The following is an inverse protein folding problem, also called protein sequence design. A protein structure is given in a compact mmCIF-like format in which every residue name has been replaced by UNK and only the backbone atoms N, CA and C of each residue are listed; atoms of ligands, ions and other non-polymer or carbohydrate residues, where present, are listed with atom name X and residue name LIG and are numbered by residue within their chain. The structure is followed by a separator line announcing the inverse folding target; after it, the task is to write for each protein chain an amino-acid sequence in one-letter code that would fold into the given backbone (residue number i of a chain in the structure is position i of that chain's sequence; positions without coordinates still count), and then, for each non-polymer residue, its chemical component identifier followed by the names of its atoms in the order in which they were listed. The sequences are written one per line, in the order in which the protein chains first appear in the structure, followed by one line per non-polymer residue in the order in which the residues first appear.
data_IF_773905071188
#
_entry.id   IF_773905071188
#
_cell.length_a   1.000
_cell.length_b   1.000
_cell.length_c   1.000
_cell.angle_alpha   90.00
_cell.angle_beta   90.00
_cell.angle_gamma   90.00
#
_symmetry.space_group_name_H-M   'P 1'
#
loop_
_entity.id
_entity.type
_entity.pdbx_description
1 polymer ?
#
# COMPACT_ATOMS: atom_id res chain seq x y z
N UNK A 1 49.24 -41.44 36.54
CA UNK A 1 48.82 -40.63 35.47
C UNK A 1 47.58 -40.21 35.51
N UNK A 2 47.33 -39.00 35.93
CA UNK A 2 45.66 -38.39 35.84
C UNK A 2 45.27 -38.64 34.42
N UNK A 3 43.84 -38.84 33.75
CA UNK A 3 43.51 -39.23 32.60
C UNK A 3 43.61 -37.55 32.26
N UNK A 4 44.05 -37.22 30.92
CA UNK A 4 43.84 -36.45 29.89
C UNK A 4 42.28 -35.47 29.91
N UNK A 5 41.94 -34.40 29.56
CA UNK A 5 41.01 -33.99 29.15
C UNK A 5 39.81 -34.63 28.13
N UNK A 6 40.93 -35.16 27.10
CA UNK A 6 39.85 -36.03 25.87
C UNK A 6 39.50 -37.07 26.49
N UNK A 7 40.40 -37.73 27.19
CA UNK A 7 39.82 -39.17 28.03
C UNK A 7 38.96 -39.06 28.83
N UNK A 8 38.42 -37.80 29.29
CA UNK A 8 37.34 -37.84 30.21
C UNK A 8 36.33 -38.01 29.32
N UNK A 9 36.30 -36.64 28.32
CA UNK A 9 35.33 -36.42 27.09
C UNK A 9 34.54 -38.00 26.65
N UNK A 10 35.77 -39.13 26.39
CA UNK A 10 35.64 -40.04 25.88
C UNK A 10 34.69 -40.87 26.65
N UNK A 11 34.88 -41.03 28.23
CA UNK A 11 34.25 -41.47 29.09
C UNK A 11 32.67 -41.09 29.58
N UNK A 12 32.34 -40.19 28.82
CA UNK A 12 30.86 -39.93 28.84
C UNK A 12 29.48 -40.37 28.29
N UNK A 13 28.32 -40.59 28.83
CA UNK A 13 27.42 -41.47 27.92
C UNK A 13 27.30 -39.92 27.05
N UNK A 14 26.34 -40.98 25.74
CA UNK A 14 25.75 -40.05 25.21
C UNK A 14 25.19 -38.86 25.43
N UNK A 15 23.97 -39.43 26.50
CA UNK A 15 23.24 -38.23 27.60
C UNK A 15 24.08 -37.11 28.00
N UNK A 16 24.94 -37.30 28.21
CA UNK A 16 25.95 -36.69 29.07
C UNK A 16 26.53 -35.69 28.32
N UNK A 17 26.89 -36.01 27.10
CA UNK A 17 27.50 -35.10 26.37
C UNK A 17 26.52 -34.09 25.40
N UNK A 18 25.57 -35.05 25.29
CA UNK A 18 23.95 -34.11 24.67
C UNK A 18 23.65 -33.05 25.77
N UNK A 19 23.53 -33.51 27.25
CA UNK A 19 23.10 -32.41 28.01
C UNK A 19 24.06 -30.69 28.44
N UNK A 20 25.49 -31.34 28.31
CA UNK A 20 27.02 -30.54 28.40
C UNK A 20 26.56 -29.51 26.78
N UNK A 21 26.64 -30.04 25.57
CA UNK A 21 25.75 -29.73 23.71
C UNK A 21 24.64 -28.70 24.24
N UNK A 22 23.53 -29.04 24.87
CA UNK A 22 22.42 -28.31 25.09
C UNK A 22 22.45 -27.07 25.79
N UNK A 23 23.38 -27.33 27.02
CA UNK A 23 23.42 -26.33 28.15
C UNK A 23 24.74 -25.25 27.26
N UNK A 24 26.06 -25.53 26.71
CA UNK A 24 26.79 -24.80 26.27
C UNK A 24 26.09 -23.86 25.05
N UNK A 25 25.31 -23.93 24.30
CA UNK A 25 24.04 -23.73 23.51
C UNK A 25 23.56 -22.74 23.99
N UNK A 26 22.33 -23.17 25.24
CA UNK A 26 21.62 -22.01 25.96
C UNK A 26 22.51 -21.00 26.63
N UNK A 27 23.94 -21.27 27.09
CA UNK A 27 24.65 -20.47 27.48
C UNK A 27 25.18 -19.31 26.75
N UNK A 28 25.58 -19.12 25.18
CA UNK A 28 26.29 -18.80 24.53
C UNK A 28 24.82 -17.96 24.00
N UNK A 29 23.53 -18.67 23.74
CA UNK A 29 22.48 -17.81 23.31
C UNK A 29 21.82 -16.54 24.17
N UNK A 30 22.14 -17.05 25.47
CA UNK A 30 21.90 -16.15 26.83
C UNK A 30 23.04 -14.90 27.02
N UNK A 31 23.61 -15.59 26.68
CA UNK A 31 25.41 -14.34 26.18
C UNK A 31 25.08 -13.18 25.33
N UNK A 32 25.06 -14.14 24.12
CA UNK A 32 24.14 -12.86 22.78
C UNK A 32 23.19 -11.87 23.11
N UNK A 33 22.21 -12.46 23.75
CA UNK A 33 20.92 -12.01 24.29
C UNK A 33 21.14 -10.86 24.98
N UNK A 34 21.92 -11.23 26.29
CA UNK A 34 22.74 -10.19 27.24
C UNK A 34 23.62 -8.93 26.36
N UNK A 35 24.19 -9.22 25.67
CA UNK A 35 25.44 -8.28 25.39
C UNK A 35 23.93 -7.44 24.16
N UNK A 36 23.50 -8.24 23.39
CA UNK A 36 22.23 -7.02 22.87
C UNK A 36 21.73 -6.39 23.86
N UNK A 37 20.99 -6.50 24.89
CA UNK A 37 20.34 -5.45 25.78
C UNK A 37 20.91 -4.71 26.09
N UNK A 38 22.57 -4.98 26.62
CA UNK A 38 23.26 -4.25 27.49
C UNK A 38 23.65 -2.71 26.28
N UNK A 39 24.03 -3.63 25.36
CA UNK A 39 24.02 -2.57 24.00
C UNK A 39 23.43 -1.26 23.41
N UNK A 40 22.03 -1.93 23.61
CA UNK A 40 20.95 -1.15 23.04
C UNK A 40 20.57 -0.18 24.40
N UNK A 41 20.84 -0.55 25.91
CA UNK A 41 21.02 0.29 27.04
C UNK A 41 21.63 1.27 26.85
N UNK A 42 22.99 1.09 26.96
CA UNK A 42 24.44 1.80 26.37
C UNK A 42 24.00 2.85 25.57
N UNK A 43 23.24 2.74 24.35
CA UNK A 43 22.83 3.54 23.15
C UNK A 43 21.97 4.02 23.77
N UNK A 44 20.97 3.75 24.01
CA UNK A 44 20.47 4.61 24.62
C UNK A 44 20.28 5.79 25.76
N UNK A 45 20.82 5.21 26.82
CA UNK A 45 21.96 6.44 27.33
C UNK A 45 22.55 7.27 26.69
N UNK A 46 23.69 6.54 26.08
CA UNK A 46 24.68 7.73 25.26
C UNK A 46 23.56 8.37 24.34
N UNK A 47 22.88 8.65 23.63
CA UNK A 47 21.93 9.29 23.14
C UNK A 47 21.06 10.08 23.67
N UNK A 48 20.96 9.86 25.45
CA UNK A 48 19.85 10.59 26.44
C UNK A 48 21.18 11.43 26.72
N UNK A 49 22.31 11.36 27.17
CA UNK A 49 23.16 12.13 27.69
C UNK A 49 23.73 12.83 27.04
N UNK A 50 24.40 12.70 25.15
CA UNK A 50 25.13 13.01 24.51
C UNK A 50 24.43 13.70 23.09
N UNK A 51 23.18 13.52 23.01
CA UNK A 51 22.53 13.35 22.17
C UNK A 51 22.66 12.13 20.41
N UNK A 52 21.88 12.75 19.71
CA UNK A 52 22.01 11.68 18.41
C UNK A 52 23.43 12.18 17.37
N UNK A 53 24.24 11.64 16.95
CA UNK A 53 25.27 11.90 16.15
C UNK A 53 24.42 11.94 14.52
N UNK A 54 24.68 13.19 13.43
CA UNK A 54 24.57 13.31 12.81
C UNK A 54 25.06 13.61 11.64
N UNK A 55 24.76 13.24 10.37
CA UNK A 55 25.71 13.75 9.07
C UNK A 55 26.92 13.12 9.46
N UNK A 56 28.47 13.70 8.36
CA UNK A 56 28.98 12.72 8.23
C UNK A 56 29.95 13.53 9.00
N UNK A 57 29.99 14.49 9.69
CA UNK A 57 30.89 15.36 10.49
C UNK A 57 30.67 15.14 11.81
N UNK A 58 30.27 14.14 12.42
CA UNK A 58 30.17 13.51 14.04
C UNK A 58 29.31 14.49 14.39
N UNK A 59 28.16 15.63 13.96
CA UNK A 59 27.80 16.66 14.55
C UNK A 59 26.77 15.59 15.61
N UNK A 60 26.28 16.47 16.50
CA UNK A 60 25.25 15.80 17.76
C UNK A 60 23.95 16.34 17.43
N UNK A 61 22.94 15.91 17.72
CA UNK A 61 21.35 16.66 17.72
C UNK A 61 21.36 16.29 18.85
N UNK A 62 20.95 16.98 19.77
CA UNK A 62 20.15 16.96 21.32
C UNK A 62 18.61 17.10 20.76
N UNK A 63 17.73 16.29 21.03
CA UNK A 63 16.05 15.80 20.79
C UNK A 63 15.67 17.40 21.40
N UNK A 64 14.86 18.21 21.01
CA UNK A 64 14.19 19.15 21.39
C UNK A 64 15.19 20.54 22.26
N UNK A 65 15.89 20.67 21.24
CA UNK A 65 17.17 21.57 21.61
C UNK A 65 18.24 22.08 20.66
N UNK A 66 19.47 21.40 20.33
CA UNK A 66 20.43 22.36 19.24
C UNK A 66 20.87 21.15 18.49
N UNK A 67 21.77 21.59 17.62
CA UNK A 67 22.78 20.73 17.02
C UNK A 67 24.17 21.71 17.48
N UNK A 68 25.05 20.64 17.93
CA UNK A 68 26.26 21.21 18.49
C UNK A 68 27.53 20.15 17.74
N UNK A 69 28.72 20.57 17.45
CA UNK A 69 29.98 20.01 17.32
C UNK A 69 30.65 19.70 19.06
N UNK A 70 30.38 18.35 18.64
CA UNK A 70 31.02 17.65 20.43
C UNK A 70 32.25 17.33 21.27
N UNK A 71 33.35 18.08 19.93
CA UNK A 71 34.77 18.13 20.03
C UNK A 71 35.05 19.95 20.28
N UNK A 72 34.34 20.70 20.09
CA UNK A 72 34.77 22.24 20.65
C UNK A 72 33.50 22.30 21.57
N UNK A 73 32.16 22.02 21.41
CA UNK A 73 31.21 21.90 22.16
C UNK A 73 30.28 23.50 21.80
N UNK A 74 30.85 24.14 20.77
CA UNK A 74 29.80 24.96 20.30
C UNK A 74 28.32 24.51 19.46
N UNK A 75 27.35 25.18 19.53
CA UNK A 75 26.14 25.26 19.61
C UNK A 75 26.05 25.91 18.08
N UNK A 76 25.81 25.03 17.06
CA UNK A 76 25.28 25.40 15.63
C UNK A 76 24.43 25.93 15.20
N UNK A 77 23.31 25.04 15.97
CA UNK A 77 21.56 25.61 15.95
C UNK A 77 20.70 24.98 17.07
N UNK A 78 20.33 26.20 17.42
CA UNK A 78 19.58 26.07 18.48
C UNK A 78 18.20 26.35 18.86
N UNK A 79 17.25 25.78 19.54
CA UNK A 79 15.96 25.97 20.11
C UNK A 79 15.42 25.53 18.22
N UNK A 80 15.43 23.93 18.22
CA UNK A 80 15.14 23.20 17.21
C UNK A 80 13.86 22.84 18.29
N UNK A 81 12.53 22.58 17.56
CA UNK A 81 11.17 21.89 17.78
C UNK A 81 11.54 20.32 17.49
N UNK A 82 12.14 19.71 16.14
CA UNK A 82 12.37 18.37 16.17
C UNK A 82 13.41 18.30 14.64
N UNK A 83 13.92 17.66 14.30
CA UNK A 83 14.50 17.55 13.18
C UNK A 83 14.75 15.45 12.56
N UNK A 84 14.07 15.54 11.34
CA UNK A 84 13.85 14.61 10.98
C UNK A 84 14.71 14.34 10.04
N UNK A 85 15.88 13.14 10.59
CA UNK A 85 16.49 12.39 9.60
C UNK A 85 16.75 11.64 9.02
N UNK A 86 16.87 11.39 7.49
CA UNK A 86 17.04 9.95 6.58
C UNK A 86 18.33 9.91 6.73
N UNK A 87 18.91 8.60 7.37
CA UNK A 87 20.22 8.64 7.82
C UNK A 87 21.13 7.85 5.96
N UNK A 88 20.47 8.03 5.53
CA UNK A 88 20.84 7.39 3.26
C UNK A 88 21.09 9.16 3.35
N UNK A 89 20.46 10.38 3.52
CA UNK A 89 20.81 11.44 3.20
C UNK A 89 21.67 12.33 4.06
N UNK A 90 22.02 13.40 3.40
CA UNK A 90 23.23 14.48 4.46
C UNK A 90 22.14 15.85 4.21
N UNK A 91 20.64 15.60 3.76
CA UNK A 91 20.04 16.60 3.87
C UNK A 91 18.69 15.84 4.92
N UNK A 92 18.29 16.92 5.68
CA UNK A 92 17.31 16.52 6.61
C UNK A 92 16.27 18.16 6.75
N UNK A 93 14.87 17.49 7.32
CA UNK A 93 14.13 18.11 7.97
C UNK A 93 14.01 19.14 9.00
N UNK A 94 14.04 20.52 9.17
CA UNK A 94 14.42 20.83 10.48
C UNK A 94 12.79 21.61 10.65
N UNK A 95 12.28 21.75 11.82
CA UNK A 95 11.15 22.60 12.49
C UNK A 95 11.12 23.35 13.52
N UNK A 96 11.04 24.30 13.24
CA UNK A 96 11.16 25.24 14.76
C UNK A 96 10.15 26.57 14.68
N UNK A 97 9.41 26.68 15.94
CA UNK A 97 8.77 27.90 15.62
C UNK A 97 7.35 27.24 14.86
N UNK A 98 6.88 25.92 14.26
CA UNK A 98 6.35 25.72 13.81
C UNK A 98 6.61 25.92 11.97
N UNK A 99 7.71 26.28 11.90
CA UNK A 99 8.06 26.40 10.52
C UNK A 99 9.15 25.12 10.08
N UNK A 100 9.26 25.42 9.26
CA UNK A 100 10.34 23.96 8.41
C UNK A 100 11.18 24.58 7.72
N UNK A 101 12.23 23.76 7.40
CA UNK A 101 13.40 24.11 6.40
C UNK A 101 14.36 23.01 5.99
N UNK A 102 15.08 23.11 5.21
CA UNK A 102 15.96 22.01 4.66
C UNK A 102 17.52 22.49 5.50
N UNK A 103 17.81 21.72 5.92
CA UNK A 103 19.33 21.80 6.20
C UNK A 103 20.34 20.53 5.76
N UNK A 104 21.61 20.76 5.98
CA UNK A 104 22.52 20.23 5.34
C UNK A 104 23.03 19.82 7.09
N UNK A 105 23.47 18.48 6.94
CA UNK A 105 23.75 17.85 8.04
C UNK A 105 25.26 17.75 8.58
N UNK A 106 26.01 18.01 7.56
CA UNK A 106 27.30 18.06 7.74
C UNK A 106 27.24 19.26 8.24
N UNK A 107 27.52 20.43 8.14
CA UNK A 107 27.30 21.73 8.46
C UNK A 107 26.40 22.34 9.45
N UNK A 108 24.94 22.14 9.80
CA UNK A 108 24.01 22.51 10.19
C UNK A 108 23.61 23.95 10.07
N UNK A 109 23.92 24.38 8.26
CA UNK A 109 23.63 25.38 7.49
C UNK A 109 22.12 24.99 7.18
N UNK A 110 21.48 26.36 7.30
CA UNK A 110 19.97 26.27 6.66
C UNK A 110 20.40 25.97 5.09
N UNK A 111 19.52 24.80 4.32
CA UNK A 111 19.53 25.37 3.01
C UNK A 111 18.50 26.24 2.35
N UNK A 112 17.34 26.22 2.90
CA UNK A 112 16.45 27.02 2.60
C UNK A 112 15.59 27.47 3.62
N UNK A 113 14.91 28.90 3.79
CA UNK A 113 14.56 29.95 4.89
C UNK A 113 13.76 28.78 5.92
N UNK A 114 13.56 29.14 6.85
CA UNK A 114 12.47 28.73 7.85
C UNK A 114 11.50 29.24 7.85
N UNK A 115 10.75 29.39 6.97
CA UNK A 115 9.44 30.05 6.87
C UNK A 115 8.17 28.60 6.11
N UNK A 116 8.43 28.12 6.08
CA UNK A 116 7.71 26.68 5.29
C UNK A 116 6.74 26.04 5.88
N UNK A 117 5.27 25.65 6.34
CA UNK A 117 4.79 25.38 7.18
C UNK A 117 4.49 23.37 6.66
N UNK A 118 4.71 22.97 5.73
CA UNK A 118 5.45 21.62 5.32
C UNK A 118 6.51 21.34 4.60
N UNK A 119 6.68 20.23 4.86
CA UNK A 119 8.33 19.48 4.40
C UNK A 119 8.20 17.89 3.90
N UNK A 120 8.80 17.32 2.84
CA UNK A 120 9.17 16.36 2.80
C UNK A 120 10.31 15.86 1.98
N UNK A 121 10.68 14.37 2.51
CA UNK A 121 11.92 14.10 2.34
C UNK A 121 12.44 14.67 1.18
N UNK A 122 13.54 14.72 0.84
CA UNK A 122 14.23 14.31 -0.56
C UNK A 122 14.17 12.87 -1.04
N UNK A 123 13.87 12.69 -2.53
CA UNK A 123 13.47 11.91 -3.30
C UNK A 123 13.70 12.36 -4.84
N UNK A 124 14.68 11.33 -5.24
CA UNK A 124 14.79 11.75 -7.01
C UNK A 124 15.66 13.18 -6.73
N UNK A 125 16.15 13.77 -6.14
CA UNK A 125 16.78 14.66 -6.00
C UNK A 125 16.24 15.96 -5.80
N UNK A 126 15.01 15.88 -5.08
CA UNK A 126 13.91 16.87 -5.23
C UNK A 126 12.62 16.64 -3.59
N UNK A 127 13.20 17.79 -3.06
CA UNK A 127 12.81 18.01 -1.68
C UNK A 127 11.58 18.97 -2.15
N UNK A 128 10.62 18.77 -1.35
CA UNK A 128 9.26 19.30 -1.29
C UNK A 128 8.73 20.24 -0.31
N UNK A 129 8.24 21.11 -0.33
CA UNK A 129 7.76 21.77 0.58
C UNK A 129 6.06 23.39 0.75
N UNK A 130 6.17 23.12 1.61
CA UNK A 130 4.67 24.15 1.31
C UNK A 130 4.62 25.44 2.11
N UNK A 131 3.90 26.38 1.25
CA UNK A 131 4.45 27.94 2.06
C UNK A 131 2.73 28.40 1.52
N UNK A 132 1.56 28.81 2.41
CA UNK A 132 0.68 29.76 1.94
C UNK A 132 -0.22 28.44 0.97
N UNK A 133 -0.84 27.34 1.03
CA UNK A 133 -1.06 26.41 0.44
C UNK A 133 -0.80 26.24 -1.48
N UNK A 134 0.80 26.81 -1.41
CA UNK A 134 1.98 26.14 -2.83
C UNK A 134 2.96 25.57 -2.17
N UNK A 135 3.04 24.57 -3.33
CA UNK A 135 4.29 23.63 -3.20
C UNK A 135 5.35 24.22 -3.85
N UNK A 136 6.04 23.95 -3.62
CA UNK A 136 7.35 24.42 -4.13
C UNK A 136 8.30 23.15 -3.88
N UNK A 137 9.06 23.09 -4.79
CA UNK A 137 9.70 21.89 -5.16
C UNK A 137 11.15 22.58 -5.15
N UNK A 138 11.88 21.40 -4.54
CA UNK A 138 13.67 22.37 -4.32
C UNK A 138 14.68 21.39 -4.71
N UNK A 139 15.92 21.47 -5.22
CA UNK A 139 17.30 20.93 -5.00
C UNK A 139 17.77 20.99 -4.27
N UNK A 140 19.06 20.21 -4.42
CA UNK A 140 19.54 20.11 -3.05
C UNK A 140 20.36 21.10 -2.77
N UNK A 141 20.68 21.76 -3.76
CA UNK A 141 21.16 23.34 -3.29
C UNK A 141 19.94 24.27 -2.43
N UNK A 142 19.27 24.10 -2.56
CA UNK A 142 18.26 24.79 -2.14
C UNK A 142 17.26 25.69 -3.17
N UNK A 143 17.76 25.53 -4.55
CA UNK A 143 16.66 26.32 -5.26
C UNK A 143 15.72 25.59 -5.87
N UNK A 144 14.56 26.97 -5.86
CA UNK A 144 13.27 26.24 -6.47
C UNK A 144 13.71 25.75 -8.08
N UNK A 145 12.91 24.89 -7.89
CA UNK A 145 12.26 24.45 -9.88
C UNK A 145 11.71 24.73 -10.55
N UNK A 146 10.30 25.31 -9.67
CA UNK A 146 8.33 25.68 -10.08
C UNK A 146 8.47 26.65 -9.41
N UNK A 147 8.96 28.07 -9.69
CA UNK A 147 8.94 29.55 -8.79
C UNK A 147 7.45 29.70 -9.04
N UNK A 148 6.71 29.24 -9.81
CA UNK A 148 5.29 29.70 -9.49
C UNK A 148 4.76 28.53 -8.61
N UNK A 149 5.20 27.78 -8.33
CA UNK A 149 4.50 26.74 -7.39
C UNK A 149 3.18 25.95 -8.15
N UNK A 150 2.88 25.19 -7.18
CA UNK A 150 1.84 24.61 -7.70
C UNK A 150 0.62 24.23 -6.69
N UNK A 151 -0.69 24.53 -5.91
CA UNK A 151 -1.57 24.68 -5.85
C UNK A 151 -1.51 23.53 -4.89
N UNK A 152 -1.85 23.23 -3.26
CA UNK A 152 -1.54 23.06 -2.21
C UNK A 152 -2.96 22.13 -1.50
N UNK A 153 -3.37 20.95 -2.41
CA UNK A 153 -4.68 20.71 -1.54
C UNK A 153 -5.06 19.73 -0.40
N UNK A 154 -4.21 19.80 0.83
CA UNK A 154 -3.83 18.81 1.85
C UNK A 154 -3.24 17.38 1.64
N UNK A 155 -2.91 17.04 0.37
CA UNK A 155 -2.32 15.69 -0.11
C UNK A 155 -0.95 15.11 1.26
N UNK A 156 -1.45 14.35 1.58
CA UNK A 156 -0.47 13.30 2.94
C UNK A 156 1.42 13.18 2.21
N UNK A 157 0.95 12.53 1.02
CA UNK A 157 2.25 11.99 0.38
C UNK A 157 2.65 12.59 -0.87
N UNK A 158 3.59 13.87 -0.38
CA UNK A 158 3.82 14.46 -1.84
C UNK A 158 5.56 14.06 -2.23
N UNK A 159 5.39 13.26 -2.61
CA UNK A 159 7.02 12.13 -2.85
C UNK A 159 7.45 12.27 -4.29
N UNK A 160 8.55 12.47 -4.72
CA UNK A 160 8.68 11.53 -6.13
C UNK A 160 9.21 10.36 -5.93
N UNK A 161 8.27 9.45 -7.01
CA UNK A 161 8.42 7.98 -7.04
C UNK A 161 8.70 7.82 -8.62
N UNK A 162 10.06 7.44 -8.23
CA UNK A 162 10.54 7.51 -9.78
C UNK A 162 10.77 8.30 -10.63
N UNK A 163 11.46 9.48 -10.44
CA UNK A 163 11.13 10.71 -11.51
C UNK A 163 9.84 11.54 -11.39
N UNK A 164 8.59 10.85 -10.75
CA UNK A 164 7.67 11.69 -11.01
C UNK A 164 6.48 11.53 -9.90
N UNK A 165 5.57 12.77 -9.86
CA UNK A 165 4.90 13.32 -8.77
C UNK A 165 4.00 13.78 -9.43
N UNK A 166 3.08 13.37 -8.42
CA UNK A 166 1.37 13.81 -8.81
C UNK A 166 1.17 14.75 -8.03
N UNK A 167 0.67 15.74 -8.84
CA UNK A 167 0.66 17.19 -8.19
C UNK A 167 -1.47 17.62 -8.99
N UNK A 168 -1.93 17.99 -7.32
CA UNK A 168 -3.33 18.51 -7.86
C UNK A 168 -3.57 20.17 -8.18
N UNK A 169 -4.33 20.43 -8.67
CA UNK A 169 -4.40 21.23 -9.42
C UNK A 169 -6.30 22.01 -9.24
N UNK A 170 -6.58 23.24 -9.51
CA UNK A 170 -7.44 23.65 -9.40
C UNK A 170 -8.70 22.98 -10.16
N UNK A 171 -9.72 23.02 -9.43
CA UNK A 171 -10.93 22.06 -9.71
C UNK A 171 -10.57 20.36 -9.72
N UNK A 172 -10.02 20.29 -8.68
CA UNK A 172 -9.58 18.79 -8.24
C UNK A 172 -9.11 17.89 -9.19
N UNK A 173 -8.54 18.16 -10.16
CA UNK A 173 -7.95 17.97 -11.21
C UNK A 173 -6.28 16.97 -10.95
N UNK A 174 -6.12 16.12 -10.99
CA UNK A 174 -4.30 15.74 -11.14
C UNK A 174 -3.81 15.55 -12.44
N UNK A 175 -2.46 15.78 -12.13
CA UNK A 175 -1.60 15.89 -12.72
C UNK A 175 -0.16 14.72 -12.49
N UNK A 176 0.34 14.65 -13.81
CA UNK A 176 1.57 13.74 -12.93
C UNK A 176 2.88 14.87 -13.66
N UNK A 177 3.99 15.28 -12.94
CA UNK A 177 5.30 16.05 -13.30
C UNK A 177 6.67 15.22 -13.04
N UNK A 178 7.42 15.56 -13.80
CA UNK A 178 8.89 15.24 -13.52
C UNK A 178 9.29 16.12 -12.81
N UNK A 179 11.09 15.69 -12.65
CA UNK A 179 12.06 16.23 -11.46
C UNK A 179 12.31 17.60 -12.14
N UNK A 180 12.03 18.03 -13.51
CA UNK A 180 12.08 19.37 -13.50
C UNK A 180 10.76 20.36 -13.57
N UNK A 181 9.61 19.71 -13.13
CA UNK A 181 7.94 20.46 -12.93
C UNK A 181 7.89 20.59 -14.34
N UNK A 182 7.85 19.61 -15.18
CA UNK A 182 7.46 19.81 -16.21
C UNK A 182 5.89 18.46 -16.85
N UNK A 183 5.09 19.19 -17.12
CA UNK A 183 4.07 18.02 -16.89
C UNK A 183 4.35 17.18 -18.25
N UNK A 184 4.43 15.36 -17.49
CA UNK A 184 4.57 14.51 -18.50
C UNK A 184 2.64 13.95 -18.34
N UNK A 185 1.75 13.79 -17.60
CA UNK A 185 0.55 13.70 -18.02
C UNK A 185 -0.21 15.34 -17.24
N UNK A 186 -0.92 16.25 -18.29
CA UNK A 186 -1.42 17.08 -18.18
C UNK A 186 -2.91 17.30 -16.63
N UNK A 187 -2.70 18.04 -16.11
CA UNK A 187 -3.56 17.55 -14.91
C UNK A 187 -5.07 17.92 -15.53
N UNK A 188 -5.83 17.11 -15.93
CA UNK A 188 -7.05 16.57 -16.57
C UNK A 188 -7.96 15.68 -15.85
N UNK A 189 -6.73 14.29 -15.20
CA UNK A 189 -7.17 13.45 -14.80
C UNK A 189 -8.05 14.18 -13.40
N UNK A 190 -9.51 13.03 -12.86
CA UNK A 190 -10.19 12.98 -11.67
C UNK A 190 -8.96 12.60 -10.51
N UNK A 191 -8.42 11.34 -11.55
CA UNK A 191 -7.78 10.67 -10.16
C UNK A 191 -6.30 10.15 -11.22
N UNK A 192 -5.35 9.75 -10.06
CA UNK A 192 -4.25 9.10 -10.96
C UNK A 192 -3.73 8.60 -9.28
N UNK A 193 -3.34 7.27 -9.66
CA UNK A 193 -2.96 6.44 -8.71
C UNK A 193 -1.66 5.89 -9.01
N UNK A 194 -0.75 5.61 -8.17
CA UNK A 194 0.13 5.17 -8.54
C UNK A 194 0.85 3.73 -7.77
N UNK A 195 0.52 2.90 -8.83
CA UNK A 195 0.90 1.25 -8.69
C UNK A 195 2.31 0.86 -8.11
N UNK A 196 2.87 1.45 -7.21
CA UNK A 196 4.04 1.43 -7.64
C UNK A 196 5.07 -0.26 -7.52
N UNK A 197 4.62 -0.74 -7.15
CA UNK A 197 5.19 -2.33 -6.91
C UNK A 197 4.51 -2.63 -8.48
N UNK A 198 3.46 -2.93 -9.21
CA UNK A 198 3.49 -2.97 -10.01
C UNK A 198 4.06 -2.12 -11.82
N UNK A 199 4.37 -1.15 -11.07
CA UNK A 199 4.82 0.21 -11.67
C UNK A 199 4.30 0.11 -13.23
N UNK A 200 2.94 0.89 -12.09
CA UNK A 200 1.50 1.42 -13.34
C UNK A 200 1.03 2.40 -12.44
N UNK A 201 0.42 3.92 -13.31
CA UNK A 201 -0.51 4.50 -12.65
C UNK A 201 -1.94 4.32 -13.27
N UNK A 202 -2.63 4.22 -12.14
CA UNK A 202 -4.22 4.17 -12.72
C UNK A 202 -4.87 5.53 -12.79
N UNK A 203 -5.46 5.62 -13.22
CA UNK A 203 -6.18 6.83 -13.73
C UNK A 203 -7.09 6.72 -14.48
N UNK A 204 -8.26 8.41 -14.09
CA UNK A 204 -9.67 8.40 -14.36
C UNK A 204 -9.52 9.70 -15.50
N UNK A 205 -9.97 9.79 -16.31
CA UNK A 205 -10.20 11.16 -17.24
C UNK A 205 -11.69 10.71 -17.44
N UNK A 206 -13.00 11.45 -17.26
CA UNK A 206 -14.10 11.70 -17.57
C UNK A 206 -14.62 10.26 -16.83
N UNK A 207 -15.47 9.44 -17.72
CA UNK A 207 -16.11 7.84 -18.08
C UNK A 207 -14.80 7.19 -18.08
N UNK A 208 -13.38 7.39 -18.87
CA UNK A 208 -12.39 6.80 -18.82
C UNK A 208 -11.60 6.18 -17.91
N UNK A 209 -11.22 4.78 -17.72
CA UNK A 209 -10.20 4.24 -16.94
C UNK A 209 -8.89 4.12 -17.87
N UNK A 210 -7.68 4.32 -17.56
CA UNK A 210 -6.81 4.32 -17.80
C UNK A 210 -5.42 4.42 -17.30
N UNK A 211 -4.89 2.90 -17.81
CA UNK A 211 -4.00 2.46 -17.05
C UNK A 211 -2.49 2.79 -17.60
N UNK A 212 -1.18 3.01 -17.25
CA UNK A 212 0.03 3.83 -17.91
C UNK A 212 1.06 2.94 -17.33
N UNK A 213 1.81 2.37 -17.85
CA UNK A 213 3.14 1.85 -17.25
C UNK A 213 3.80 3.21 -16.99
N UNK A 214 4.86 2.90 -16.11
CA UNK A 214 6.11 4.09 -15.82
C UNK A 214 6.49 4.49 -16.90
N UNK A 215 6.51 3.96 -18.13
CA UNK A 215 7.31 4.97 -19.41
C UNK A 215 6.22 5.88 -20.13
N UNK A 216 4.94 5.58 -19.35
CA UNK A 216 3.69 6.45 -19.82
C UNK A 216 3.03 6.31 -21.20
N UNK A 217 3.42 4.80 -21.35
CA UNK A 217 2.49 3.63 -22.38
C UNK A 217 1.07 3.67 -22.11
N UNK A 218 0.37 3.66 -22.62
CA UNK A 218 -0.95 2.86 -22.29
C UNK A 218 -1.07 1.64 -22.20
N UNK A 219 -1.10 1.08 -21.43
CA UNK A 219 -1.41 -0.73 -21.03
C UNK A 219 -2.74 -1.50 -21.55
N UNK A 220 -3.82 -0.54 -20.87
CA UNK A 220 -5.56 -0.55 -20.58
C UNK A 220 -5.92 0.74 -20.77
N UNK A 221 -7.15 0.79 -21.68
CA UNK A 221 -8.19 1.30 -21.37
C UNK A 221 -9.52 1.49 -21.96
N UNK A 222 -10.43 2.03 -21.37
CA UNK A 222 -11.87 1.69 -21.72
C UNK A 222 -13.13 2.47 -20.83
N UNK A 223 -14.00 2.75 -20.82
CA UNK A 223 -15.28 3.09 -20.16
C UNK A 223 -15.84 2.18 -19.09
N UNK A 224 -14.64 1.55 -18.25
CA UNK A 224 -14.83 0.98 -16.82
C UNK A 224 -15.12 1.72 -15.83
N UNK A 225 -16.41 0.98 -14.83
CA UNK A 225 -16.57 1.26 -13.77
C UNK A 225 -15.24 1.56 -12.69
N UNK A 226 -14.51 0.80 -12.82
CA UNK A 226 -12.99 0.76 -12.26
C UNK A 226 -12.25 -0.04 -12.94
N UNK A 227 -10.50 0.24 -12.97
CA UNK A 227 -9.90 -0.88 -12.96
C UNK A 227 -8.85 -0.95 -11.71
N UNK A 228 -8.87 -2.19 -11.41
CA UNK A 228 -8.14 -2.30 -9.79
C UNK A 228 -7.07 -3.04 -10.01
N UNK A 229 -6.16 -2.91 -9.79
CA UNK A 229 -4.64 -3.69 -9.88
C UNK A 229 -4.81 -4.70 -8.69
N UNK A 230 -4.74 -6.00 -9.22
CA UNK A 230 -4.92 -7.14 -8.17
C UNK A 230 -3.33 -8.03 -8.23
N UNK A 231 -2.76 -8.14 -6.59
CA UNK A 231 -1.13 -8.11 -6.72
C UNK A 231 -0.28 -9.54 -7.46
N UNK A 232 -1.70 -10.24 -7.44
CA UNK A 232 -1.03 -11.53 -7.59
C UNK A 232 -1.89 -12.07 -9.17
N UNK A 233 -2.54 -11.45 -9.92
CA UNK A 233 -3.67 -12.06 -10.82
C UNK A 233 -3.66 -10.77 -11.84
N UNK A 234 -3.47 -9.41 -11.91
CA UNK A 234 -3.62 -8.65 -13.03
C UNK A 234 -4.25 -7.40 -12.94
N UNK A 235 -5.14 -6.97 -13.81
CA UNK A 235 -5.89 -5.75 -13.81
C UNK A 235 -7.63 -6.39 -13.63
N UNK A 236 -7.97 -6.14 -12.78
CA UNK A 236 -9.42 -6.15 -12.98
C UNK A 236 -10.53 -5.14 -13.40
N UNK A 237 -10.74 -5.15 -14.75
CA UNK A 237 -11.48 -4.12 -14.85
C UNK A 237 -13.44 -4.78 -15.26
N UNK A 238 -13.98 -3.41 -14.09
CA UNK A 238 -14.98 -4.01 -14.03
C UNK A 238 -15.97 -3.16 -14.88
N UNK A 239 -16.96 -3.42 -15.82
CA UNK A 239 -18.00 -2.64 -16.31
C UNK A 239 -18.70 -2.50 -15.27
N UNK A 240 -19.96 -1.08 -15.47
CA UNK A 240 -20.88 -0.56 -14.83
C UNK A 240 -21.84 -1.20 -14.87
N UNK A 241 -22.26 -2.28 -15.45
CA UNK A 241 -23.05 -3.74 -14.87
C UNK A 241 -22.52 -4.46 -14.04
N UNK A 242 -21.31 -4.77 -13.73
CA UNK A 242 -21.07 -5.12 -12.70
C UNK A 242 -19.71 -6.56 -13.34
N UNK A 243 -20.16 -6.53 -14.62
CA UNK A 243 -18.92 -7.58 -15.09
C UNK A 243 -17.26 -7.18 -14.58
N UNK A 244 -16.84 -8.23 -14.78
CA UNK A 244 -15.36 -8.10 -14.49
C UNK A 244 -14.53 -9.10 -15.48
N UNK A 245 -13.41 -8.34 -15.81
CA UNK A 245 -12.89 -8.75 -17.03
C UNK A 245 -11.32 -8.50 -16.21
N UNK A 246 -10.19 -10.09 -16.71
CA UNK A 246 -8.69 -10.01 -16.11
C UNK A 246 -8.14 -9.89 -17.37
N UNK A 247 -6.78 -8.68 -17.32
CA UNK A 247 -6.04 -8.63 -17.95
C UNK A 247 -4.96 -8.71 -17.73
N UNK A 248 -3.89 -8.98 -18.29
CA UNK A 248 -2.30 -9.12 -17.52
C UNK A 248 -1.66 -7.56 -17.30
N UNK A 249 -0.83 -7.63 -16.44
CA UNK A 249 -0.46 -6.14 -16.30
C UNK A 249 0.30 -5.32 -17.92
N UNK A 250 0.34 -6.30 -18.86
CA UNK A 250 0.60 -5.51 -20.00
C UNK A 250 -0.73 -4.84 -20.86
N UNK A 251 -1.53 -5.54 -20.53
CA UNK A 251 -2.97 -5.28 -20.72
C UNK A 251 -3.36 -5.93 -22.32
N UNK A 252 -3.08 -7.21 -21.94
CA UNK A 252 -3.53 -8.22 -22.85
C UNK A 252 -4.73 -8.55 -21.45
N UNK A 253 -5.98 -9.45 -22.77
CA UNK A 253 -7.14 -10.03 -21.79
C UNK A 253 -6.52 -11.79 -21.67
N UNK A 254 -6.92 -11.67 -20.12
CA UNK A 254 -7.33 -13.19 -19.78
C UNK A 254 -8.03 -13.82 -19.66
N UNK A 255 -8.98 -13.53 -18.95
CA UNK A 255 -10.13 -14.11 -19.05
C UNK A 255 -11.19 -13.08 -19.07
N UNK A 256 -12.02 -13.27 -20.07
CA UNK A 256 -13.22 -12.13 -20.94
C UNK A 256 -14.29 -11.89 -19.33
N UNK A 257 -14.51 -13.19 -18.66
CA UNK A 257 -15.67 -12.71 -17.46
C UNK A 257 -14.84 -13.45 -16.61
N UNK A 258 -14.50 -12.82 -15.21
CA UNK A 258 -13.87 -13.53 -13.98
C UNK A 258 -15.07 -13.22 -12.96
N UNK A 259 -14.76 -14.62 -11.71
CA UNK A 259 -15.83 -14.96 -10.76
C UNK A 259 -15.44 -15.15 -9.78
N UNK A 260 -15.13 -15.55 -8.76
CA UNK A 260 -14.96 -15.76 -7.28
C UNK A 260 -14.96 -17.17 -6.90
N UNK A 261 -16.39 -17.43 -7.29
CA UNK A 261 -16.99 -19.12 -7.34
C UNK A 261 -18.21 -18.76 -8.32
N UNK A 262 -18.35 -20.17 -8.48
CA UNK A 262 -19.76 -20.48 -8.91
C UNK A 262 -20.00 -21.84 -8.09
N UNK A 263 -21.61 -21.97 -7.95
CA UNK A 263 -22.43 -22.63 -6.72
C UNK A 263 -22.94 -23.41 -7.63
N UNK A 264 -23.71 -24.60 -7.53
CA UNK A 264 -25.11 -25.18 -8.39
C UNK A 264 -26.21 -24.69 -7.54
N UNK A 265 -27.21 -24.69 -7.44
CA UNK A 265 -28.53 -24.38 -7.04
C UNK A 265 -29.47 -25.30 -7.37
N UNK A 266 -30.11 -25.59 -6.10
CA UNK A 266 -31.23 -26.81 -6.15
C UNK A 266 -32.43 -25.88 -5.40
N UNK A 267 -33.52 -26.26 -5.81
CA UNK A 267 -34.39 -26.25 -5.07
C UNK A 267 -35.45 -27.35 -3.96
N UNK A 268 -35.99 -26.91 -3.01
CA UNK A 268 -36.87 -27.76 -2.40
C UNK A 268 -38.08 -28.51 -3.28
N UNK A 269 -37.82 -29.11 -4.07
CA UNK A 269 -39.57 -30.03 -4.51
C UNK A 269 -40.79 -30.01 -3.11
N UNK A 270 -40.73 -29.75 -2.09
CA UNK A 270 -41.68 -29.90 -1.63
C UNK A 270 -42.21 -31.57 -0.81
N UNK A 271 -41.31 -32.52 -1.41
CA UNK A 271 -41.56 -33.88 -1.44
C UNK A 271 -40.56 -34.73 -0.22
N UNK A 272 -41.02 -35.57 0.00
CA UNK A 272 -40.22 -36.34 0.98
C UNK A 272 -39.51 -38.01 0.48
N UNK A 273 -38.58 -38.20 1.00
CA UNK A 273 -38.01 -39.18 0.45
C UNK A 273 -39.13 -40.55 1.51
N UNK A 274 -38.75 -41.71 1.54
CA UNK A 274 -38.75 -43.38 2.25
C UNK A 274 -38.75 -42.62 4.34
N UNK A 275 -37.73 -42.28 4.23
CA UNK A 275 -36.72 -41.62 5.80
C UNK A 275 -37.38 -40.57 5.97
N UNK A 276 -38.22 -39.53 5.85
CA UNK A 276 -38.81 -38.14 5.76
C UNK A 276 -38.12 -37.08 5.58
N UNK A 277 -36.93 -37.57 4.73
CA UNK A 277 -35.83 -36.46 4.59
C UNK A 277 -36.71 -35.47 3.15
N UNK A 278 -36.07 -34.32 3.17
CA UNK A 278 -36.63 -33.06 2.21
C UNK A 278 -35.65 -34.07 0.84
N UNK A 279 -36.29 -33.28 -0.50
CA UNK A 279 -35.76 -34.17 -1.79
C UNK A 279 -35.66 -32.39 -2.24
N UNK A 280 -34.55 -32.61 -2.61
CA UNK A 280 -34.05 -30.92 -3.41
C UNK A 280 -33.22 -31.80 -4.79
N UNK A 281 -33.62 -31.36 -6.12
CA UNK A 281 -33.12 -31.00 -6.73
C UNK A 281 -32.63 -30.02 -7.66
N UNK A 282 -31.64 -30.43 -8.24
CA UNK A 282 -30.85 -29.37 -9.56
C UNK A 282 -31.58 -28.37 -10.42
N UNK A 283 -31.05 -27.37 -10.56
CA UNK A 283 -32.04 -26.50 -11.42
C UNK A 283 -30.90 -26.22 -12.35
N UNK A 284 -31.43 -25.89 -13.78
CA UNK A 284 -30.38 -25.76 -14.79
C UNK A 284 -29.55 -24.49 -14.60
N UNK A 285 -29.32 -23.88 -13.82
CA UNK A 285 -28.84 -22.69 -13.44
C UNK A 285 -27.93 -22.67 -12.32
N UNK A 286 -26.28 -21.95 -12.70
CA UNK A 286 -25.53 -21.95 -11.33
C UNK A 286 -25.72 -20.27 -10.87
N UNK A 287 -25.45 -20.46 -9.62
CA UNK A 287 -25.08 -18.85 -9.18
C UNK A 287 -23.62 -18.62 -9.29
N UNK A 288 -22.74 -17.91 -9.53
CA UNK A 288 -21.80 -17.29 -9.47
C UNK A 288 -21.13 -15.74 -8.88
N UNK A 289 -20.00 -15.32 -7.87
CA UNK A 289 -19.80 -14.91 -7.58
C UNK A 289 -18.69 -13.88 -8.09
N UNK A 290 -18.76 -12.34 -8.02
CA UNK A 290 -17.93 -11.79 -8.48
C UNK A 290 -17.03 -11.54 -6.86
N UNK A 291 -15.74 -10.48 -7.30
CA UNK A 291 -14.41 -11.10 -6.25
C UNK A 291 -15.27 -9.12 -5.55
N UNK A 292 -16.83 -8.88 -4.96
CA UNK A 292 -16.93 -7.52 -4.45
C UNK A 292 -17.90 -8.56 -3.51
N UNK A 293 -18.22 -9.62 -3.99
CA UNK A 293 -19.26 -10.47 -3.37
C UNK A 293 -20.68 -10.32 -3.51
N UNK A 294 -20.68 -9.79 -4.70
CA UNK A 294 -22.02 -9.79 -5.79
C UNK A 294 -22.44 -11.26 -6.48
N UNK A 295 -23.69 -11.28 -6.58
CA UNK A 295 -23.97 -12.45 -7.47
C UNK A 295 -25.05 -12.64 -8.61
N UNK A 296 -25.19 -13.39 -9.39
CA UNK A 296 -25.38 -13.03 -10.12
C UNK A 296 -26.00 -14.42 -10.74
N UNK A 297 -26.56 -15.02 -11.79
CA UNK A 297 -27.44 -16.15 -12.70
C UNK A 297 -26.62 -16.58 -14.03
N UNK A 298 -25.83 -17.39 -14.35
CA UNK A 298 -25.90 -18.05 -15.15
C UNK A 298 -26.06 -19.46 -15.74
N UNK A 299 -26.02 -19.84 -17.07
CA UNK A 299 -26.44 -20.65 -17.61
C UNK A 299 -25.34 -22.28 -17.22
N UNK A 300 -25.78 -23.81 -17.67
CA UNK A 300 -25.14 -24.63 -17.35
C UNK A 300 -23.97 -24.59 -18.77
N UNK A 301 -24.05 -23.86 -19.44
CA UNK A 301 -23.22 -23.43 -20.66
C UNK A 301 -22.36 -22.40 -20.29
N UNK A 302 -21.69 -21.79 -18.29
CA UNK A 302 -21.61 -20.84 -18.27
C UNK A 302 -21.46 -19.44 -19.16
N UNK A 303 -22.84 -19.44 -19.69
CA UNK A 303 -23.08 -18.04 -19.97
C UNK A 303 -23.79 -17.16 -19.02
N UNK A 304 -23.52 -16.02 -19.44
CA UNK A 304 -23.90 -14.76 -18.10
C UNK A 304 -25.23 -14.66 -18.30
N UNK A 305 -26.89 -15.14 -17.62
CA UNK A 305 -27.81 -14.34 -17.29
C UNK A 305 -28.07 -13.46 -16.88
N UNK A 306 -27.83 -12.68 -15.56
CA UNK A 306 -27.69 -11.76 -15.03
C UNK A 306 -26.13 -11.00 -14.75
N UNK A 307 -26.26 -10.30 -14.46
CA UNK A 307 -24.95 -8.91 -13.71
C UNK A 307 -24.73 -9.37 -12.67
N UNK A 308 -23.09 -9.26 -12.10
CA UNK A 308 -23.82 -9.93 -10.56
C UNK A 308 -23.30 -8.74 -9.46
N UNK A 309 -25.25 -8.48 -9.68
CA UNK A 309 -25.39 -7.46 -8.83
C UNK A 309 -26.43 -7.73 -7.55
N UNK A 310 -26.63 -8.98 -7.24
CA UNK A 310 -27.87 -9.21 -5.99
C UNK A 310 -26.94 -9.62 -4.78
N UNK A 311 -27.40 -9.69 -3.70
CA UNK A 311 -26.26 -10.08 -2.49
C UNK A 311 -27.13 -11.52 -2.34
N UNK A 312 -27.90 -12.24 -2.98
CA UNK A 312 -28.22 -14.03 -2.85
C UNK A 312 -29.13 -14.74 -3.49
N UNK A 313 -28.85 -15.23 -4.50
CA UNK A 313 -30.21 -15.82 -5.50
C UNK A 313 -30.40 -17.32 -4.77
N UNK A 314 -31.62 -17.72 -4.25
CA UNK A 314 -32.06 -18.81 -3.96
C UNK A 314 -33.36 -19.41 -5.04
N UNK A 315 -33.01 -20.76 -5.22
CA UNK A 315 -33.82 -21.40 -6.41
C UNK A 315 -35.38 -21.55 -5.15
N UNK A 316 -36.00 -21.47 -6.10
CA UNK A 316 -38.07 -20.99 -5.89
C UNK A 316 -38.49 -22.35 -6.67
N UNK A 317 -38.05 -22.49 -7.28
CA UNK A 317 -38.33 -23.99 -8.55
C UNK A 317 -37.37 -24.51 -9.22
N UNK A 318 -37.54 -24.94 -10.04
CA UNK A 318 -36.32 -25.59 -11.31
C UNK A 318 -36.28 -24.44 -12.19
N UNK A 319 -37.46 -23.36 -12.32
CA UNK A 319 -37.14 -22.39 -13.24
C UNK A 319 -37.47 -20.69 -12.81
N UNK A 320 -37.48 -20.82 -11.20
CA UNK A 320 -38.09 -20.35 -11.01
C UNK A 320 -36.89 -19.53 -9.50
N UNK A 321 -35.96 -18.40 -9.38
CA UNK A 321 -34.88 -18.05 -8.45
C UNK A 321 -35.67 -16.54 -7.74
N UNK A 322 -35.21 -16.23 -6.91
CA UNK A 322 -35.13 -15.25 -5.59
C UNK A 322 -34.31 -14.29 -5.84
N UNK A 323 -34.06 -13.63 -6.01
CA UNK A 323 -32.73 -12.68 -6.25
C UNK A 323 -32.78 -11.34 -5.63
N UNK A 324 -32.12 -11.32 -4.37
CA UNK A 324 -31.91 -10.62 -3.15
C UNK A 324 -31.59 -9.17 -3.22
N UNK A 325 -31.83 -7.91 -2.90
CA UNK A 325 -30.83 -6.93 -3.14
C UNK A 325 -30.65 -6.30 -1.93
N UNK A 326 -30.70 -7.17 -0.64
CA UNK A 326 -30.34 -6.55 0.71
C UNK A 326 -29.04 -7.79 1.22
N UNK A 327 -28.23 -7.56 2.29
CA UNK A 327 -27.36 -8.45 2.66
C UNK A 327 -27.79 -9.14 4.24
N UNK A 328 -28.52 -8.59 4.28
CA UNK A 328 -29.58 -8.89 5.82
C UNK A 328 -31.40 -9.18 5.60
N UNK A 329 -31.49 -9.13 4.54
CA UNK A 329 -32.75 -9.03 4.36
C UNK A 329 -33.40 -10.28 2.91
N UNK A 330 -34.02 -11.26 3.28
CA UNK A 330 -34.73 -12.54 2.01
C UNK A 330 -35.77 -11.74 1.54
N UNK A 331 -36.48 -10.21 2.33
CA UNK A 331 -37.96 -9.57 1.78
C UNK A 331 -37.44 -8.69 0.95
N UNK A 332 -36.43 -8.06 0.51
CA UNK A 332 -36.14 -7.06 -0.49
C UNK A 332 -35.21 -7.68 -1.67
N UNK A 333 -36.31 -7.93 -2.71
CA UNK A 333 -35.78 -8.98 -3.82
C UNK A 333 -36.74 -8.97 -4.88
N UNK A 334 -36.48 -9.65 -5.78
CA UNK A 334 -37.38 -9.63 -7.07
C UNK A 334 -37.24 -11.50 -7.54
N UNK A 335 -38.27 -11.59 -7.96
CA UNK A 335 -38.20 -13.31 -8.52
C UNK A 335 -37.81 -12.85 -9.94
N UNK A 336 -37.03 -14.09 -10.54
CA UNK A 336 -36.44 -14.28 -11.80
C UNK A 336 -36.68 -15.18 -12.48
N UNK A 337 -36.40 -15.42 -13.81
CA UNK A 337 -36.63 -16.54 -14.75
C UNK A 337 -35.56 -17.22 -15.06
N UNK A 338 -35.34 -18.59 -15.58
CA UNK A 338 -33.89 -19.01 -15.74
C UNK A 338 -33.30 -18.46 -16.93
N UNK A 339 -33.70 -17.46 -17.59
CA UNK A 339 -33.17 -16.56 -18.46
C UNK A 339 -32.67 -14.73 -17.93
N UNK A 340 -32.70 -15.04 -16.49
CA UNK A 340 -32.53 -13.85 -15.75
C UNK A 340 -33.40 -13.06 -15.59
N UNK A 341 -34.87 -13.08 -16.52
CA UNK A 341 -35.60 -12.06 -16.58
C UNK A 341 -36.30 -11.81 -15.25
N UNK A 342 -36.87 -10.24 -14.72
CA UNK A 342 -37.83 -10.29 -13.93
C UNK A 342 -39.21 -10.75 -13.83
N UNK A 343 -39.77 -11.84 -13.42
CA UNK A 343 -41.05 -12.39 -13.51
C UNK A 343 -42.17 -11.51 -12.46
N UNK A 344 -43.05 -10.64 -13.30
CA UNK A 344 -44.02 -10.04 -12.83
C UNK A 344 -45.47 -10.79 -12.01
#
# INVERSE_FOLDING_TARGET
MKPTFIQRLKSLSTRSILLIATSTVVLIATIVALSGTISSASRRMEKKLYGEEIGNNHLRYKHGAHIYNPETGEILLDSIDWLHVNYSDTIAILAKNNRRAFINLNTAQLITPLIYEKAWEFACDRGIMVKSDTIYIFRRDGSIVNPQGFKYKGQYDLIYHRDKLIVNVDNDLVGLIDTAAQWVLPPVYSMIENEYQQRLYNTRLDEECIVYNYALDTVLIGAYQSIDVDWSEGLIATEYNGIQHLFSYDGKLIYEVIYKSISELAYNTGRKDAQGNEIWEETNCYVYTDYNGKKGLMDKRYRVLTPPRFYDITAQTKHTFFASFGKWSNRFGTLIDEYGKPIR
#
